data_IF_972854902909
#
_entry.id   IF_972854902909
#
_cell.length_a   1.000
_cell.length_b   1.000
_cell.length_c   1.000
_cell.angle_alpha   90.00
_cell.angle_beta   90.00
_cell.angle_gamma   90.00
#
_symmetry.space_group_name_H-M   'P 1'
#
loop_
_entity.id
_entity.type
_entity.pdbx_description
1 polymer ?
#
# COMPACT_ATOMS: atom_id res chain seq x y z
N UNK A 1 -12.29 -9.43 -19.66
CA UNK A 1 -13.31 -9.10 -18.87
C UNK A 1 -12.91 -7.24 -18.51
N UNK A 2 -14.34 -6.61 -18.58
CA UNK A 2 -14.68 -5.31 -18.47
C UNK A 2 -14.76 -5.22 -16.64
N UNK A 3 -14.41 -3.88 -16.29
CA UNK A 3 -14.81 -3.65 -14.76
C UNK A 3 -16.16 -3.04 -14.65
N UNK A 4 -16.80 -3.60 -13.68
CA UNK A 4 -17.98 -2.89 -13.13
C UNK A 4 -17.64 -1.29 -12.99
N UNK A 5 -18.49 -0.34 -12.89
CA UNK A 5 -19.11 1.16 -13.10
C UNK A 5 -18.08 1.19 -11.47
N UNK A 6 -18.89 0.16 -10.85
CA UNK A 6 -19.22 0.34 -9.43
C UNK A 6 -16.84 -0.17 -9.06
N UNK A 7 -16.51 -0.56 -9.58
CA UNK A 7 -15.14 -1.01 -9.17
C UNK A 7 -14.50 -0.02 -9.94
N UNK A 8 -14.45 0.61 -10.67
CA UNK A 8 -13.85 1.71 -11.72
C UNK A 8 -14.22 2.66 -10.58
N UNK A 9 -15.29 3.45 -9.83
CA UNK A 9 -15.58 4.26 -8.73
C UNK A 9 -14.56 3.85 -7.46
N UNK A 10 -14.83 2.70 -7.11
CA UNK A 10 -14.12 2.51 -6.05
C UNK A 10 -12.28 2.37 -6.53
N UNK A 11 -11.82 2.28 -7.56
CA UNK A 11 -10.65 1.88 -7.63
C UNK A 11 -9.94 3.48 -7.74
N UNK A 12 -10.79 4.47 -8.24
CA UNK A 12 -10.03 5.55 -8.89
C UNK A 12 -10.80 7.14 -7.69
N UNK A 13 -10.74 6.61 -6.51
CA UNK A 13 -11.70 6.94 -5.47
C UNK A 13 -10.88 6.65 -4.14
N UNK A 14 -11.73 5.58 -3.65
CA UNK A 14 -11.43 5.14 -2.18
C UNK A 14 -10.07 4.21 -2.05
N UNK A 15 -9.69 3.60 -3.45
CA UNK A 15 -8.43 2.95 -3.30
C UNK A 15 -7.16 3.98 -3.29
N UNK A 16 -7.67 4.77 -4.19
CA UNK A 16 -6.26 6.08 -4.37
C UNK A 16 -6.36 6.59 -3.41
N UNK A 17 -7.14 7.09 -2.52
CA UNK A 17 -7.17 7.54 -1.52
C UNK A 17 -6.33 7.15 -0.11
N UNK A 18 -6.80 5.37 0.05
CA UNK A 18 -6.04 4.72 0.58
C UNK A 18 -4.81 4.82 0.32
N UNK A 19 -4.51 4.72 -0.72
CA UNK A 19 -3.28 4.28 -1.14
C UNK A 19 -1.95 5.89 -0.92
N UNK A 20 -3.12 7.13 -1.40
CA UNK A 20 -2.00 8.08 -0.60
C UNK A 20 -1.73 8.35 0.23
N UNK A 21 -2.43 8.24 1.12
CA UNK A 21 -2.47 8.64 2.85
C UNK A 21 -1.17 7.21 3.10
N UNK A 22 -1.26 5.94 2.57
CA UNK A 22 -0.72 4.86 3.04
C UNK A 22 1.35 5.09 2.53
N UNK A 23 0.93 5.80 1.39
CA UNK A 23 2.82 6.21 0.92
C UNK A 23 3.15 7.38 1.59
N UNK A 24 2.20 8.00 2.46
CA UNK A 24 3.23 9.36 3.42
C UNK A 24 3.54 8.21 4.84
N UNK A 25 3.07 7.65 5.30
CA UNK A 25 3.80 7.10 6.29
C UNK A 25 5.51 6.32 5.66
N UNK A 26 6.23 7.02 6.62
CA UNK A 26 7.45 6.47 6.13
C UNK A 26 7.16 5.08 7.04
N UNK A 27 7.80 3.97 6.28
CA UNK A 27 8.08 2.42 6.61
C UNK A 27 9.59 2.14 6.11
N UNK A 28 10.36 2.61 5.42
CA UNK A 28 11.58 1.88 5.15
C UNK A 28 12.12 0.92 5.88
N UNK A 29 12.50 0.12 5.26
CA UNK A 29 13.45 -1.44 6.04
C UNK A 29 14.85 -0.86 6.21
N UNK A 30 15.20 -1.57 7.24
CA UNK A 30 16.79 -1.12 7.51
C UNK A 30 18.42 -2.28 6.87
N UNK A 31 18.64 -2.40 6.16
CA UNK A 31 19.42 -3.82 5.50
C UNK A 31 20.54 -4.47 6.48
N UNK A 32 20.80 -3.27 7.93
CA UNK A 32 21.84 -3.36 8.73
C UNK A 32 21.16 -3.86 9.84
N UNK A 33 20.04 -4.17 10.01
CA UNK A 33 19.30 -4.32 11.10
C UNK A 33 18.79 -5.91 11.19
N UNK A 34 18.96 -6.63 12.27
CA UNK A 34 18.31 -8.20 12.32
C UNK A 34 17.23 -8.30 13.05
N UNK A 35 16.74 -7.31 13.67
CA UNK A 35 15.29 -7.43 14.45
C UNK A 35 14.24 -7.44 13.48
N UNK A 36 12.79 -7.91 13.79
CA UNK A 36 11.95 -8.01 12.86
C UNK A 36 10.50 -7.10 13.77
N UNK A 37 9.93 -5.86 12.93
CA UNK A 37 10.74 -5.18 12.02
C UNK A 37 12.18 -4.57 12.28
N UNK A 38 12.80 -4.78 10.84
CA UNK A 38 14.32 -3.81 10.88
C UNK A 38 14.57 -2.19 10.99
N UNK A 39 13.36 -1.74 10.85
CA UNK A 39 12.90 -0.77 11.39
C UNK A 39 11.45 -0.39 12.48
N UNK A 40 11.57 0.44 13.49
CA UNK A 40 9.94 0.67 14.00
C UNK A 40 8.86 1.66 13.51
N UNK A 41 9.69 2.27 12.21
CA UNK A 41 8.42 3.05 11.45
C UNK A 41 7.16 2.62 11.00
N UNK A 42 7.65 1.32 10.86
CA UNK A 42 6.71 0.20 10.02
C UNK A 42 5.27 -0.25 10.90
N UNK A 43 5.93 0.03 12.38
CA UNK A 43 4.86 -0.08 12.87
C UNK A 43 3.17 0.92 12.96
N UNK A 44 3.75 1.93 12.29
CA UNK A 44 3.06 3.01 12.02
C UNK A 44 1.57 2.97 11.22
N UNK A 45 2.35 2.40 10.16
CA UNK A 45 1.35 1.31 8.72
C UNK A 45 0.72 0.27 9.47
N UNK A 46 1.48 -0.33 10.53
CA UNK A 46 0.54 -1.22 11.04
C UNK A 46 -1.00 -0.69 11.80
N UNK A 47 -0.20 0.07 12.33
CA UNK A 47 -1.19 0.43 13.58
C UNK A 47 -2.67 1.37 13.10
N UNK A 48 -1.85 1.88 11.68
CA UNK A 48 -3.49 2.54 10.32
C UNK A 48 -4.00 1.48 10.27
N UNK A 49 -3.52 0.21 9.74
CA UNK A 49 -4.16 -0.84 8.83
C UNK A 49 -5.36 -1.67 9.80
N UNK A 50 -4.64 -1.92 11.33
CA UNK A 50 -6.13 -2.15 12.55
C UNK A 50 -7.07 -1.49 12.22
N UNK A 51 -6.87 -0.33 12.28
CA UNK A 51 -8.21 0.65 12.55
C UNK A 51 -8.86 0.42 11.12
N UNK A 52 -8.46 0.78 10.33
CA UNK A 52 -9.02 0.52 8.81
C UNK A 52 -9.87 -1.00 9.00
N UNK A 53 -9.32 -2.03 9.39
CA UNK A 53 -9.68 -3.41 9.39
C UNK A 53 -10.70 -3.72 9.92
N UNK A 54 -10.64 -2.99 11.40
CA UNK A 54 -11.80 -3.04 12.49
C UNK A 54 -12.83 -2.45 11.62
N UNK A 55 -12.63 -1.24 11.36
CA UNK A 55 -13.70 -0.48 10.73
C UNK A 55 -14.24 -1.08 9.07
N UNK A 56 -13.92 -2.24 8.67
CA UNK A 56 -14.18 -3.22 7.78
C UNK A 56 -14.55 -4.47 8.18
N UNK A 57 -14.96 -4.34 9.64
CA UNK A 57 -15.64 -5.55 10.57
C UNK A 57 -15.13 -6.49 9.76
N UNK A 58 -14.11 -7.02 9.87
CA UNK A 58 -12.87 -8.40 9.92
C UNK A 58 -12.97 -9.05 11.24
N UNK A 59 -12.51 -9.87 11.36
CA UNK A 59 -12.48 -10.90 12.54
C UNK A 59 -11.09 -11.11 12.90
N UNK A 60 -10.37 -11.53 14.02
CA UNK A 60 -9.23 -12.07 14.17
C UNK A 60 -8.26 -10.86 14.12
N UNK A 61 -8.33 -9.77 14.04
CA UNK A 61 -7.40 -8.34 14.56
C UNK A 61 -6.57 -9.05 15.06
N UNK A 62 -4.92 -9.06 15.01
CA UNK A 62 -3.94 -9.16 15.41
C UNK A 62 -2.56 -8.25 14.76
N UNK A 63 -1.85 -7.65 15.73
CA UNK A 63 -0.93 -7.09 15.53
C UNK A 63 0.33 -7.17 16.39
N UNK A 64 1.00 -7.93 15.84
CA UNK A 64 2.13 -8.55 17.12
C UNK A 64 3.07 -8.16 17.39
N UNK A 65 4.31 -8.42 17.73
CA UNK A 65 5.74 -8.11 17.83
C UNK A 65 6.15 -7.60 17.60
N UNK A 66 6.35 -8.54 16.43
CA UNK A 66 7.21 -8.56 14.59
C UNK A 66 6.40 -7.63 13.70
N UNK A 67 5.72 -6.64 14.10
CA UNK A 67 4.81 -5.70 12.70
C UNK A 67 4.08 -6.58 12.10
N UNK A 68 3.67 -7.83 12.23
CA UNK A 68 2.80 -8.20 11.22
C UNK A 68 1.59 -7.94 11.44
N UNK A 69 0.27 -7.80 10.66
CA UNK A 69 -0.98 -7.61 10.75
C UNK A 69 -1.15 -8.85 9.67
N UNK A 70 -2.75 -9.50 10.26
CA UNK A 70 -3.49 -10.27 10.45
C UNK A 70 -4.65 -10.21 10.51
N UNK A 71 -5.83 -10.47 9.80
CA UNK A 71 -7.29 -10.39 9.64
C UNK A 71 -8.10 -11.53 8.92
N UNK A 72 -8.61 -11.78 9.22
CA UNK A 72 -9.86 -13.14 8.84
C UNK A 72 -11.26 -12.34 8.43
N UNK A 73 -11.64 -12.50 7.03
CA UNK A 73 -12.55 -11.76 6.17
C UNK A 73 -13.61 -13.57 6.73
N UNK A 74 -15.01 -13.46 7.52
CA UNK A 74 -15.57 -15.05 7.28
C UNK A 74 -15.94 -15.14 5.64
N UNK A 75 -16.20 -16.33 5.52
CA UNK A 75 -16.85 -17.03 4.41
C UNK A 75 -17.77 -16.14 3.96
N UNK A 76 -18.29 -15.87 3.05
CA UNK A 76 -20.26 -16.10 2.40
C UNK A 76 -20.44 -17.19 2.78
N UNK A 77 -22.47 -16.80 2.98
CA UNK A 77 -22.79 -17.47 2.67
C UNK A 77 -22.68 -18.86 1.96
N UNK A 78 -22.83 -20.07 2.23
CA UNK A 78 -22.28 -21.14 1.48
C UNK A 78 -21.19 -21.47 0.73
N UNK A 79 -20.36 -21.02 1.14
CA UNK A 79 -18.55 -21.06 1.04
C UNK A 79 -17.83 -21.01 2.55
N UNK A 80 -18.44 -21.99 3.77
CA UNK A 80 -18.24 -21.73 5.14
C UNK A 80 -16.98 -23.16 4.64
N UNK A 81 -17.45 -24.01 3.65
CA UNK A 81 -16.70 -25.57 3.65
C UNK A 81 -15.34 -25.55 2.69
N UNK A 82 -15.51 -23.88 2.14
CA UNK A 82 -14.56 -23.93 0.53
C UNK A 82 -13.51 -23.63 1.32
N UNK A 83 -11.84 -23.72 0.80
CA UNK A 83 -10.55 -23.32 1.48
C UNK A 83 -10.32 -22.19 1.19
N UNK A 84 -9.87 -21.72 2.57
CA UNK A 84 -9.36 -20.28 2.76
C UNK A 84 -8.20 -19.69 1.41
N UNK A 85 -8.30 -18.57 1.12
CA UNK A 85 -7.20 -18.29 0.55
C UNK A 85 -6.69 -16.55 1.42
N UNK A 86 -5.36 -16.53 1.12
CA UNK A 86 -4.42 -15.86 1.70
C UNK A 86 -4.28 -14.71 0.64
N UNK A 87 -4.47 -12.95 1.23
CA UNK A 87 -3.79 -12.13 0.35
C UNK A 87 -2.38 -11.48 0.74
N UNK A 88 -1.71 -11.13 0.63
CA UNK A 88 -0.41 -10.91 1.19
C UNK A 88 0.32 -9.97 0.75
N UNK A 89 1.09 -8.60 1.33
CA UNK A 89 1.39 -7.45 1.10
C UNK A 89 2.55 -7.21 2.25
N UNK A 90 3.27 -6.33 1.77
CA UNK A 90 4.29 -6.22 2.43
C UNK A 90 4.05 -4.34 3.10
N UNK A 91 4.57 -4.11 4.50
CA UNK A 91 4.60 -2.74 4.66
C UNK A 91 5.67 -1.98 4.80
N UNK A 92 7.12 -2.50 4.57
CA UNK A 92 7.93 -1.52 4.01
C UNK A 92 8.42 -0.66 3.06
N UNK A 93 9.46 0.14 2.73
CA UNK A 93 9.68 0.59 1.71
C UNK A 93 11.27 0.13 1.60
N UNK A 94 11.63 0.51 0.51
CA UNK A 94 13.30 0.05 -0.18
C UNK A 94 13.76 1.03 0.41
N UNK A 95 15.59 0.60 1.08
CA UNK A 95 16.17 1.54 1.87
C UNK A 95 16.98 2.55 1.46
N UNK A 96 17.39 1.92 0.06
CA UNK A 96 18.25 2.63 -1.26
C UNK A 96 17.56 4.37 -1.32
N UNK A 97 16.02 4.47 -1.00
CA UNK A 97 15.53 5.62 -1.26
C UNK A 97 14.39 5.81 -0.35
N UNK A 98 14.71 6.94 -0.18
CA UNK A 98 13.98 7.83 1.52
C UNK A 98 12.74 7.70 1.10
N UNK A 99 11.87 6.77 1.62
CA UNK A 99 10.81 6.87 2.20
C UNK A 99 9.73 7.75 2.52
N UNK A 100 10.68 8.43 3.30
CA UNK A 100 10.10 9.94 4.08
C UNK A 100 9.66 11.30 3.31
N UNK A 101 8.59 11.66 3.89
CA UNK A 101 7.76 13.17 3.65
C UNK A 101 7.97 12.80 2.24
N UNK A 102 7.09 11.22 1.84
CA UNK A 102 6.84 11.57 0.40
C UNK A 102 5.17 12.35 0.06
N UNK A 103 5.68 12.95 -1.07
CA UNK A 103 4.60 14.00 -1.51
C UNK A 103 4.28 13.55 -2.80
N UNK A 104 3.20 12.56 -2.69
CA UNK A 104 2.28 11.74 -4.24
C UNK A 104 1.90 13.28 -5.32
N UNK A 105 2.22 13.03 -6.42
CA UNK A 105 1.62 13.39 -7.61
C UNK A 105 1.03 12.47 -8.31
N UNK A 106 -0.50 13.22 -8.27
CA UNK A 106 -1.17 12.56 -9.13
C UNK A 106 -1.58 13.18 -10.94
N UNK A 107 -0.56 11.92 -11.50
CA UNK A 107 -1.06 12.81 -13.39
C UNK A 107 -2.40 12.17 -13.60
N UNK A 108 -3.73 12.78 -14.07
CA UNK A 108 -4.86 12.47 -14.51
C UNK A 108 -4.65 12.52 -15.84
N UNK A 109 -5.46 11.35 -16.77
CA UNK A 109 -5.62 11.62 -18.33
C UNK A 109 -3.87 11.90 -18.98
N UNK A 110 -2.98 11.08 -18.30
CA UNK A 110 -1.69 11.01 -18.25
C UNK A 110 -1.74 11.03 -20.31
N UNK A 111 -0.96 11.64 -20.89
CA UNK A 111 -0.87 11.68 -22.44
C UNK A 111 0.78 11.14 -22.87
N UNK A 112 1.17 10.48 -22.14
CA UNK A 112 2.37 9.90 -22.52
C UNK A 112 3.29 10.86 -22.29
N UNK A 113 3.47 11.85 -22.40
CA UNK A 113 4.53 13.14 -22.28
C UNK A 113 5.41 12.66 -21.09
N UNK A 114 6.86 13.30 -21.19
CA UNK A 114 7.71 13.34 -20.64
C UNK A 114 7.26 13.77 -18.97
N UNK A 115 7.40 13.15 -17.84
CA UNK A 115 7.19 13.51 -16.58
C UNK A 115 8.44 14.40 -15.95
N UNK A 116 8.25 15.37 -15.75
CA UNK A 116 9.33 16.44 -14.93
C UNK A 116 8.84 16.51 -13.30
N UNK A 117 10.22 16.00 -12.27
CA UNK A 117 10.16 16.31 -11.46
C UNK A 117 10.07 17.96 -10.36
N UNK A 118 9.10 18.10 -9.95
CA UNK A 118 9.60 19.66 -9.32
C UNK A 118 10.34 19.98 -8.19
N UNK A 119 10.71 19.16 -7.75
CA UNK A 119 11.87 18.95 -6.54
C UNK A 119 13.25 18.43 -6.79
N UNK A 120 13.43 18.03 -8.43
CA UNK A 120 14.67 17.80 -9.42
C UNK A 120 14.31 17.90 -10.95
N UNK A 121 15.06 19.68 -11.43
CA UNK A 121 14.77 19.82 -12.56
C UNK A 121 15.59 19.07 -13.53
N UNK A 122 16.68 17.90 -13.07
CA UNK A 122 17.41 17.25 -13.52
C UNK A 122 16.32 15.91 -14.21
N UNK A 123 15.91 15.33 -12.98
CA UNK A 123 14.95 13.65 -13.57
C UNK A 123 14.32 14.30 -14.30
N UNK A 124 14.01 13.66 -15.07
CA UNK A 124 12.87 12.77 -15.90
C UNK A 124 12.30 11.61 -16.29
N UNK A 125 11.31 11.20 -16.18
CA UNK A 125 10.83 10.10 -16.25
C UNK A 125 9.87 9.69 -18.15
N UNK A 126 10.59 9.25 -18.74
CA UNK A 126 10.20 8.69 -20.00
C UNK A 126 9.59 7.47 -20.22
N UNK A 127 8.67 7.54 -21.05
CA UNK A 127 7.90 6.15 -21.40
C UNK A 127 8.94 5.50 -21.69
N UNK A 128 9.46 5.32 -21.87
CA UNK A 128 10.81 4.27 -22.72
C UNK A 128 11.65 3.20 -21.31
N UNK A 129 12.00 4.34 -20.34
CA UNK A 129 12.38 4.03 -18.70
C UNK A 129 11.33 3.57 -18.30
N UNK A 130 9.97 3.38 -18.27
CA UNK A 130 9.19 3.49 -17.11
C UNK A 130 7.79 4.00 -17.62
N UNK A 131 6.69 2.81 -17.70
CA UNK A 131 6.83 1.50 -17.13
C UNK A 131 7.07 0.45 -18.48
N UNK A 132 7.76 -0.07 -17.75
CA UNK A 132 8.17 -1.71 -18.76
C UNK A 132 7.19 -2.64 -18.36
#
# INVERSE_FOLDING_TARGET
>A
MELSKEIQEFLLNDAVERFLRYVKVWTSSDENVESIPSTKCQFDLGKLLVEEIKALNLEDIIHDEYGFVYAYLPPSEGFEKKTPIGLLAHLDTYYGVSGKDVKPIIHRNYDGSVIKFAQDKGLKLHFDDSPA
#
